data_IF_927952626735
#
_entry.id   IF_927952626735
#
_cell.length_a   1.000
_cell.length_b   1.000
_cell.length_c   1.000
_cell.angle_alpha   90.00
_cell.angle_beta   90.00
_cell.angle_gamma   90.00
#
_symmetry.space_group_name_H-M   'P 1'
#
loop_
_entity.id
_entity.type
_entity.pdbx_description
1 polymer ?
#
# COMPACT_ATOMS: atom_id res chain seq x y z
N UNK A 1 -25.73 37.01 -62.18
CA UNK A 1 -24.56 37.64 -62.88
C UNK A 1 -22.83 37.56 -62.72
N UNK A 2 -22.33 37.15 -63.09
CA UNK A 2 -21.68 37.23 -64.28
C UNK A 2 -20.87 36.35 -65.39
N UNK A 3 -21.22 36.90 -66.86
CA UNK A 3 -20.30 35.48 -67.77
C UNK A 3 -19.03 36.65 -68.59
N UNK A 4 -18.31 35.72 -68.24
CA UNK A 4 -17.18 35.99 -69.48
C UNK A 4 -15.79 35.09 -69.80
N UNK A 5 -16.15 33.88 -70.72
CA UNK A 5 -15.59 34.32 -71.93
C UNK A 5 -13.98 33.07 -72.04
N UNK A 6 -14.10 32.05 -72.82
CA UNK A 6 -12.97 31.62 -73.28
C UNK A 6 -12.07 32.37 -73.87
N UNK A 7 -11.15 31.44 -74.35
CA UNK A 7 -10.46 31.47 -75.89
C UNK A 7 -10.61 30.14 -76.47
N UNK A 8 -11.29 29.71 -77.15
CA UNK A 8 -10.98 28.57 -78.33
C UNK A 8 -9.10 29.00 -79.17
N UNK A 9 -8.53 27.59 -78.65
CA UNK A 9 -7.57 27.47 -79.58
C UNK A 9 -7.69 25.73 -79.96
N UNK A 10 -6.91 25.92 -81.13
CA UNK A 10 -7.57 24.75 -82.15
C UNK A 10 -7.28 23.35 -81.91
N UNK A 11 -8.29 22.30 -82.76
CA UNK A 11 -7.47 20.80 -82.74
C UNK A 11 -6.34 21.10 -83.69
N UNK A 12 -5.75 19.99 -83.09
CA UNK A 12 -4.94 19.43 -83.99
C UNK A 12 -5.59 18.01 -83.83
N UNK A 13 -6.26 17.54 -84.72
CA UNK A 13 -6.28 15.63 -84.75
C UNK A 13 -5.06 14.87 -85.22
N UNK A 14 -4.42 14.24 -84.10
CA UNK A 14 -3.43 12.88 -84.55
C UNK A 14 -3.93 11.88 -83.76
N UNK A 15 -5.24 11.22 -84.65
CA UNK A 15 -4.96 10.02 -84.15
C UNK A 15 -4.21 8.94 -85.07
N UNK A 16 -2.79 8.15 -84.52
CA UNK A 16 -2.49 7.31 -85.12
C UNK A 16 -2.60 6.11 -83.96
N UNK A 17 -3.37 5.42 -84.01
CA UNK A 17 -3.47 4.22 -83.14
C UNK A 17 -1.96 3.25 -83.37
N UNK A 18 -1.06 3.52 -82.05
CA UNK A 18 -0.70 2.46 -81.53
C UNK A 18 -1.02 1.90 -80.16
N UNK A 19 -2.15 0.66 -80.29
CA UNK A 19 -2.23 -0.14 -79.23
C UNK A 19 -1.13 -0.75 -79.82
N UNK A 20 0.38 -0.64 -79.04
CA UNK A 20 1.30 -1.63 -78.84
C UNK A 20 0.87 -2.76 -77.72
N UNK A 21 0.48 -3.42 -78.18
CA UNK A 21 -0.01 -4.85 -77.22
C UNK A 21 1.33 -5.12 -76.31
N UNK A 22 1.46 -4.34 -75.55
CA UNK A 22 2.29 -3.97 -73.57
C UNK A 22 0.85 -5.08 -72.92
N UNK A 23 0.63 -5.66 -73.30
CA UNK A 23 -0.81 -6.06 -72.99
C UNK A 23 0.33 -7.59 -72.25
N UNK A 24 0.74 -7.61 -71.10
CA UNK A 24 0.84 -8.43 -69.90
C UNK A 24 2.25 -8.42 -69.25
N UNK A 25 3.01 -7.65 -69.40
CA UNK A 25 3.91 -7.44 -68.60
C UNK A 25 4.07 -6.07 -67.47
N UNK A 26 3.35 -5.16 -67.68
CA UNK A 26 3.03 -3.77 -67.10
C UNK A 26 2.36 -4.02 -66.21
N UNK A 27 0.73 -5.12 -66.34
CA UNK A 27 -0.24 -5.14 -65.09
C UNK A 27 0.59 -6.22 -64.27
N UNK A 28 1.34 -7.04 -64.73
CA UNK A 28 2.02 -8.24 -63.68
C UNK A 28 3.39 -7.28 -63.06
N UNK A 29 4.24 -6.53 -63.38
CA UNK A 29 5.06 -5.70 -62.54
C UNK A 29 4.62 -4.41 -61.78
N UNK A 30 3.48 -3.97 -61.96
CA UNK A 30 2.59 -3.15 -61.16
C UNK A 30 2.08 -3.79 -59.81
N UNK A 31 1.47 -4.78 -60.43
CA UNK A 31 0.81 -6.54 -59.55
C UNK A 31 1.66 -6.71 -58.72
N UNK A 32 3.36 -7.18 -58.85
CA UNK A 32 3.99 -7.25 -58.16
C UNK A 32 4.81 -6.14 -57.16
N UNK A 33 4.63 -5.00 -57.74
CA UNK A 33 5.39 -3.69 -56.61
C UNK A 33 4.47 -3.43 -56.19
N UNK A 34 2.81 -3.50 -56.05
CA UNK A 34 2.10 -3.56 -54.94
C UNK A 34 1.77 -4.28 -54.13
N UNK A 35 1.85 -5.57 -54.39
CA UNK A 35 2.28 -6.47 -53.62
C UNK A 35 4.03 -6.24 -52.71
N UNK A 36 5.02 -5.93 -53.35
CA UNK A 36 5.42 -6.04 -52.32
C UNK A 36 5.43 -4.27 -51.40
N UNK A 37 5.17 -3.61 -52.27
CA UNK A 37 4.53 -2.36 -51.33
C UNK A 37 3.38 -2.73 -50.12
N UNK A 38 2.70 -3.78 -50.27
CA UNK A 38 1.95 -4.08 -49.38
C UNK A 38 2.03 -4.79 -48.76
N UNK A 39 3.04 -5.78 -48.46
CA UNK A 39 4.41 -7.14 -47.95
C UNK A 39 5.17 -5.31 -46.54
N UNK A 40 5.55 -4.38 -47.52
CA UNK A 40 6.51 -3.90 -46.49
C UNK A 40 5.60 -3.12 -45.73
N UNK A 41 4.20 -2.43 -45.93
CA UNK A 41 3.77 -1.89 -45.12
C UNK A 41 2.84 -2.35 -44.26
N UNK A 42 2.64 -3.84 -44.39
CA UNK A 42 1.84 -4.66 -43.68
C UNK A 42 3.56 -5.36 -42.31
N UNK A 43 4.67 -5.04 -43.08
CA UNK A 43 5.23 -5.20 -41.60
C UNK A 43 5.78 -4.03 -41.13
N UNK A 44 5.63 -3.18 -41.31
CA UNK A 44 6.03 -1.82 -40.61
C UNK A 44 4.59 -1.72 -39.75
N UNK A 45 3.21 -2.08 -40.26
CA UNK A 45 1.87 -1.95 -39.11
C UNK A 45 2.06 -3.20 -38.37
N UNK A 46 3.12 -4.34 -38.30
CA UNK A 46 2.55 -5.32 -37.32
C UNK A 46 3.68 -4.73 -36.58
N UNK A 47 5.08 -4.15 -36.76
CA UNK A 47 6.56 -3.98 -36.15
C UNK A 47 5.82 -2.34 -35.04
N UNK A 48 4.61 -1.42 -35.56
CA UNK A 48 4.28 -0.87 -35.22
C UNK A 48 2.99 -1.40 -33.83
N UNK A 49 2.28 -2.75 -33.99
CA UNK A 49 1.46 -3.18 -33.35
C UNK A 49 2.06 -3.81 -32.06
N UNK A 50 3.19 -4.20 -32.37
CA UNK A 50 4.44 -4.88 -32.05
C UNK A 50 4.97 -3.64 -30.62
N UNK A 51 5.49 -2.70 -30.93
CA UNK A 51 5.36 -1.76 -30.24
C UNK A 51 4.75 -1.46 -29.17
N UNK A 52 3.81 -1.05 -30.00
CA UNK A 52 2.71 -0.74 -29.03
C UNK A 52 2.10 -1.53 -27.79
N UNK A 53 1.91 -2.77 -28.41
CA UNK A 53 1.58 -4.02 -27.04
C UNK A 53 2.68 -4.21 -26.28
N UNK A 54 4.31 -4.05 -26.45
CA UNK A 54 5.35 -4.04 -25.52
C UNK A 54 5.17 -2.88 -24.95
N UNK A 55 4.76 -1.44 -25.37
CA UNK A 55 4.64 -0.20 -24.06
C UNK A 55 3.11 -0.52 -23.91
N UNK A 56 2.22 -1.52 -23.96
CA UNK A 56 0.78 -1.55 -23.78
C UNK A 56 1.28 -2.98 -22.14
N UNK A 57 2.25 -3.55 -22.53
CA UNK A 57 2.38 -4.34 -21.51
C UNK A 57 3.42 -4.11 -20.36
N UNK A 58 4.01 -2.81 -20.71
CA UNK A 58 5.19 -2.79 -19.33
C UNK A 58 4.32 -1.60 -18.63
N UNK A 59 3.51 -0.72 -19.18
CA UNK A 59 2.40 0.02 -18.41
C UNK A 59 1.34 -0.64 -17.65
N UNK A 60 1.13 -1.86 -17.68
CA UNK A 60 0.66 -2.44 -17.41
C UNK A 60 0.24 -2.45 -15.75
N UNK A 61 -0.28 -2.18 -14.77
CA UNK A 61 -0.12 -2.62 -13.21
C UNK A 61 0.28 -3.95 -13.07
N UNK A 62 0.90 -3.72 -12.14
CA UNK A 62 1.45 -5.54 -11.61
C UNK A 62 0.43 -6.16 -10.69
N UNK A 63 -0.21 -6.85 -10.58
CA UNK A 63 -0.95 -8.22 -9.63
C UNK A 63 -0.80 -8.29 -8.17
N UNK A 64 0.81 -8.07 -8.11
CA UNK A 64 1.26 -8.48 -6.53
C UNK A 64 1.10 -6.88 -5.97
N UNK A 65 1.31 -5.88 -6.25
CA UNK A 65 1.37 -4.37 -6.03
C UNK A 65 0.24 -3.20 -6.04
N UNK A 66 -0.51 -3.71 -7.28
CA UNK A 66 -1.56 -3.34 -7.45
C UNK A 66 -1.42 -2.17 -8.51
N UNK A 67 0.05 -1.36 -8.39
CA UNK A 67 0.32 0.06 -9.18
C UNK A 67 1.13 -0.62 -10.65
N UNK A 68 1.30 0.45 -11.41
CA UNK A 68 2.11 0.93 -12.50
C UNK A 68 3.54 1.09 -11.77
N UNK A 69 4.74 0.29 -12.36
CA UNK A 69 6.08 0.13 -12.07
C UNK A 69 6.34 1.78 -11.95
N UNK A 70 5.73 2.90 -12.83
CA UNK A 70 6.15 3.90 -12.12
C UNK A 70 5.62 4.81 -11.75
N UNK A 71 5.25 4.46 -11.17
CA UNK A 71 3.42 5.19 -10.00
C UNK A 71 3.67 4.80 -8.73
N UNK A 72 4.51 3.80 -8.69
CA UNK A 72 3.92 2.56 -7.62
C UNK A 72 4.63 3.73 -5.97
N UNK A 73 5.59 4.07 -5.97
CA UNK A 73 6.41 5.01 -4.96
C UNK A 73 5.31 6.01 -4.41
N UNK A 74 4.93 7.04 -5.25
CA UNK A 74 4.29 8.30 -5.08
C UNK A 74 2.88 7.49 -4.77
N UNK A 75 2.08 6.99 -5.42
CA UNK A 75 0.38 5.91 -5.28
C UNK A 75 0.65 5.62 -3.64
N UNK A 76 1.50 4.43 -3.62
CA UNK A 76 1.99 3.82 -1.89
C UNK A 76 1.71 4.89 -1.38
N UNK A 77 2.73 5.87 -1.16
CA UNK A 77 3.20 7.41 -0.39
C UNK A 77 1.74 7.51 0.23
N UNK A 78 0.84 7.89 -1.06
CA UNK A 78 -0.39 8.70 -0.56
C UNK A 78 -1.38 7.92 -0.17
N UNK A 79 -1.50 6.48 -0.24
CA UNK A 79 -2.27 5.81 0.54
C UNK A 79 -2.76 5.46 1.45
N UNK A 80 -3.55 5.49 1.81
CA UNK A 80 -4.34 5.85 3.59
C UNK A 80 -3.54 4.57 4.56
N UNK A 81 -3.71 3.49 3.75
CA UNK A 81 -2.98 2.53 4.07
C UNK A 81 -1.70 2.43 4.84
N UNK A 82 -0.71 3.03 3.96
CA UNK A 82 0.46 3.27 3.90
C UNK A 82 0.97 4.08 4.90
N UNK A 83 -0.17 5.21 5.10
CA UNK A 83 -0.15 6.30 6.52
C UNK A 83 -0.31 5.51 7.75
N UNK A 84 -1.12 4.28 7.72
CA UNK A 84 -1.48 3.98 9.28
C UNK A 84 -0.23 2.52 9.53
N UNK A 85 0.09 2.14 8.92
CA UNK A 85 0.87 0.99 9.08
C UNK A 85 2.73 2.02 9.64
N UNK A 86 2.38 0.49 10.79
CA UNK A 86 3.71 0.68 11.29
C UNK A 86 5.34 0.18 10.43
N UNK A 87 5.64 0.64 9.61
CA UNK A 87 7.05 0.22 9.17
C UNK A 87 8.39 -0.08 9.87
N UNK A 88 8.78 -1.26 9.60
CA UNK A 88 9.65 -1.73 10.35
C UNK A 88 11.15 -0.65 9.63
N UNK A 89 11.14 -0.05 8.94
CA UNK A 89 12.31 0.99 8.49
C UNK A 89 12.07 2.20 9.57
N UNK A 90 10.84 2.60 9.80
CA UNK A 90 10.76 3.68 10.89
C UNK A 90 11.19 3.06 12.15
N UNK A 91 11.05 2.39 12.39
CA UNK A 91 11.31 1.59 14.03
C UNK A 91 12.37 1.36 14.00
N UNK A 92 13.26 1.66 13.02
CA UNK A 92 15.17 0.86 13.05
C UNK A 92 15.70 2.47 13.56
N UNK A 93 16.83 2.31 14.42
CA UNK A 93 17.57 2.75 15.16
C UNK A 93 18.20 4.23 14.48
N UNK A 94 18.54 3.72 12.77
CA UNK A 94 18.87 4.79 11.98
C UNK A 94 18.15 5.88 11.94
N UNK A 95 16.62 5.78 12.16
CA UNK A 95 15.96 7.35 12.01
C UNK A 95 16.06 8.39 12.72
N UNK A 96 16.28 9.16 12.20
CA UNK A 96 16.50 11.00 12.24
C UNK A 96 15.54 11.64 13.55
N UNK A 97 14.41 10.69 13.85
CA UNK A 97 13.10 11.30 14.36
C UNK A 97 13.48 11.24 15.60
N UNK A 98 12.61 12.22 16.83
CA UNK A 98 12.91 11.94 18.08
C UNK A 98 11.94 10.50 18.23
N UNK A 99 12.43 9.60 19.01
CA UNK A 99 11.95 8.32 19.48
C UNK A 99 11.23 8.27 20.39
N UNK A 100 11.48 8.96 21.92
CA UNK A 100 10.63 9.23 23.37
C UNK A 100 10.42 10.48 23.24
N UNK A 101 8.90 10.73 23.88
CA UNK A 101 8.78 11.98 24.07
C UNK A 101 9.08 11.71 25.73
N UNK A 102 9.89 12.54 26.63
CA UNK A 102 9.57 12.88 28.34
C UNK A 102 8.29 13.03 28.44
N UNK A 103 7.49 13.10 29.44
CA UNK A 103 6.40 13.11 29.65
C UNK A 103 6.63 12.89 31.17
N UNK A 104 6.50 14.67 31.52
CA UNK A 104 6.31 15.06 33.13
C UNK A 104 5.14 14.55 33.66
N UNK A 105 5.37 13.01 34.67
CA UNK A 105 3.84 12.97 35.66
C UNK A 105 3.94 12.97 36.95
N UNK A 106 3.40 12.70 37.57
CA UNK A 106 3.31 12.92 39.03
C UNK A 106 4.48 12.31 39.92
N UNK A 107 5.01 11.07 39.90
CA UNK A 107 6.17 10.74 40.32
C UNK A 107 7.43 10.91 39.94
N UNK A 108 7.36 11.73 38.30
CA UNK A 108 8.34 11.86 37.90
C UNK A 108 8.38 11.59 36.75
N UNK A 109 9.76 11.86 36.04
CA UNK A 109 9.45 11.78 34.35
C UNK A 109 9.94 10.62 33.73
N UNK A 110 9.26 10.48 32.75
CA UNK A 110 9.09 9.03 32.44
C UNK A 110 9.27 9.25 30.76
N UNK A 111 10.34 8.42 29.87
CA UNK A 111 10.78 8.75 28.65
C UNK A 111 9.57 7.53 28.05
N UNK A 112 8.19 8.03 27.12
CA UNK A 112 7.48 7.21 26.73
C UNK A 112 7.56 7.38 24.86
N UNK A 113 7.36 5.81 24.80
CA UNK A 113 7.97 5.94 23.23
C UNK A 113 6.49 6.29 22.16
N UNK A 114 6.64 6.79 21.35
CA UNK A 114 5.75 7.57 20.55
C UNK A 114 5.03 6.26 19.48
N UNK A 115 5.55 4.97 19.52
CA UNK A 115 4.51 4.09 19.17
C UNK A 115 4.58 3.14 20.01
N UNK A 116 3.65 2.64 21.24
CA UNK A 116 3.39 1.98 21.88
C UNK A 116 2.64 0.85 21.41
N UNK A 117 2.71 -0.29 21.76
CA UNK A 117 2.40 -1.40 21.36
C UNK A 117 1.25 -2.24 22.22
N UNK A 118 0.36 -3.52 21.70
CA UNK A 118 -0.56 -3.36 22.40
C UNK A 118 -1.95 -2.93 22.61
N UNK A 119 -1.81 -2.01 21.09
CA UNK A 119 -2.78 -1.16 21.23
C UNK A 119 -3.53 -0.20 22.40
N UNK A 120 -2.53 0.30 22.79
CA UNK A 120 -2.96 1.55 23.94
C UNK A 120 -3.54 2.28 23.65
N UNK A 121 -4.47 2.73 24.17
CA UNK A 121 -5.42 4.32 23.79
C UNK A 121 -4.97 5.14 24.83
N UNK A 122 -5.11 6.67 24.41
CA UNK A 122 -4.41 7.89 25.44
C UNK A 122 -5.01 7.68 26.57
N UNK A 123 -5.83 7.37 26.89
CA UNK A 123 -6.59 7.08 28.67
C UNK A 123 -5.93 5.83 29.21
N UNK A 124 -5.88 4.94 28.63
CA UNK A 124 -5.13 3.48 29.15
C UNK A 124 -3.69 3.96 29.39
N UNK A 125 -3.34 4.95 28.45
CA UNK A 125 -2.14 5.31 29.03
C UNK A 125 -1.92 6.31 30.07
N UNK A 126 -2.84 7.57 30.57
CA UNK A 126 -2.98 8.26 31.44
C UNK A 126 -2.89 6.73 32.52
N UNK A 127 -4.12 6.29 32.73
CA UNK A 127 -3.83 5.56 33.80
C UNK A 127 -2.92 4.28 34.19
N UNK A 128 -2.23 3.99 33.34
CA UNK A 128 -0.91 3.05 33.33
C UNK A 128 0.07 3.91 33.87
N UNK A 129 0.21 5.23 33.61
CA UNK A 129 1.51 5.81 33.73
C UNK A 129 1.51 6.99 35.00
N UNK A 130 0.22 7.81 34.65
CA UNK A 130 0.11 8.73 35.98
C UNK A 130 -0.77 8.28 37.07
N UNK A 131 -1.96 7.55 36.87
CA UNK A 131 -2.68 7.57 37.93
C UNK A 131 -2.02 6.27 38.78
N UNK A 132 -2.16 5.50 38.33
CA UNK A 132 -2.00 3.86 38.96
C UNK A 132 -0.60 4.19 39.66
N UNK A 133 0.27 4.49 39.15
CA UNK A 133 1.97 4.08 40.24
C UNK A 133 1.64 5.35 41.40
N UNK A 134 0.87 6.26 41.05
CA UNK A 134 0.24 7.11 42.26
C UNK A 134 -0.17 6.40 43.60
N UNK A 135 -1.30 5.94 42.97
CA UNK A 135 -2.30 5.00 43.66
C UNK A 135 -1.53 3.62 44.40
N UNK A 136 -0.83 3.11 43.64
CA UNK A 136 0.66 1.62 44.14
C UNK A 136 1.18 2.25 45.46
N UNK A 137 1.89 3.35 45.03
CA UNK A 137 3.08 4.19 45.95
C UNK A 137 2.04 4.29 47.34
N UNK A 138 0.69 5.11 47.19
CA UNK A 138 -0.09 5.21 48.42
C UNK A 138 -0.31 3.82 49.42
N UNK A 139 -0.44 3.09 48.30
CA UNK A 139 -1.05 1.59 49.47
C UNK A 139 -0.13 0.70 49.69
N UNK A 140 1.31 1.30 49.21
CA UNK A 140 2.28 0.05 50.00
C UNK A 140 2.90 0.88 51.05
N UNK A 141 2.89 2.10 51.08
CA UNK A 141 3.01 3.12 52.28
C UNK A 141 2.19 2.75 53.73
N UNK A 142 0.81 2.77 53.52
CA UNK A 142 -0.08 2.61 54.43
C UNK A 142 0.42 1.08 54.76
N UNK A 143 0.48 0.17 54.15
CA UNK A 143 0.44 -1.32 54.12
C UNK A 143 1.83 -1.08 55.07
N UNK A 144 2.88 -0.96 54.82
CA UNK A 144 4.16 -0.66 55.68
C UNK A 144 3.78 0.40 56.97
N UNK A 145 2.65 1.26 56.40
CA UNK A 145 2.50 1.69 58.30
C UNK A 145 2.17 0.98 59.23
N UNK A 146 0.65 0.08 58.41
CA UNK A 146 -0.07 -0.73 59.41
C UNK A 146 0.15 -1.67 59.91
N UNK A 147 2.10 -1.55 60.21
CA UNK A 147 2.68 -3.21 60.97
C UNK A 147 3.21 -2.24 61.83
N UNK A 148 2.82 -2.97 63.13
CA UNK A 148 2.59 -2.73 64.76
C UNK A 148 3.84 -2.88 65.05
N UNK A 149 5.42 -3.33 64.65
CA UNK A 149 6.57 -3.41 64.82
C UNK A 149 7.74 -2.56 64.03
N UNK A 150 7.37 -1.91 62.87
CA UNK A 150 8.15 -1.28 62.24
C UNK A 150 8.16 0.20 62.62
N UNK A 151 9.62 0.69 63.81
CA UNK A 151 9.56 2.11 64.40
C UNK A 151 9.19 2.91 63.40
N UNK A 152 9.03 3.74 63.92
CA UNK A 152 8.17 5.12 63.60
C UNK A 152 9.40 6.12 62.12
N UNK A 153 9.87 5.38 61.04
CA UNK A 153 10.30 5.58 60.28
C UNK A 153 9.66 6.43 59.14
N UNK A 154 9.64 7.57 59.05
CA UNK A 154 8.98 8.94 58.37
C UNK A 154 7.82 8.03 57.41
N UNK A 155 6.48 8.39 57.32
CA UNK A 155 6.17 7.89 56.42
C UNK A 155 6.05 8.52 55.22
N UNK A 156 6.90 9.98 55.20
CA UNK A 156 7.37 10.36 54.18
C UNK A 156 8.34 9.66 53.61
N UNK A 157 9.46 9.34 54.20
CA UNK A 157 10.97 8.91 53.28
C UNK A 157 10.38 7.25 53.02
N UNK A 158 9.39 6.42 53.64
CA UNK A 158 8.51 5.52 53.13
C UNK A 158 8.11 5.30 51.35
N UNK A 159 7.39 6.56 51.77
CA UNK A 159 6.34 7.42 50.26
C UNK A 159 7.44 7.80 49.20
N UNK A 160 8.81 8.36 49.50
CA UNK A 160 9.03 8.83 48.25
C UNK A 160 10.09 7.64 48.07
N UNK A 161 10.50 6.34 48.75
CA UNK A 161 11.31 5.21 48.47
C UNK A 161 10.07 4.30 47.88
N UNK A 162 8.75 4.43 47.71
CA UNK A 162 7.77 3.44 47.15
C UNK A 162 7.88 4.00 45.76
N UNK A 163 7.88 5.77 45.67
CA UNK A 163 7.46 6.28 44.49
C UNK A 163 8.72 6.46 43.24
N UNK A 164 9.86 6.20 43.98
CA UNK A 164 11.30 5.82 42.86
C UNK A 164 10.93 4.48 42.69
N UNK A 165 10.96 3.43 43.75
CA UNK A 165 10.28 1.95 43.31
C UNK A 165 9.47 2.05 42.06
N UNK A 166 8.25 2.51 42.14
CA UNK A 166 7.10 2.57 40.91
C UNK A 166 7.72 3.80 39.77
N UNK A 167 8.44 4.56 39.41
CA UNK A 167 9.34 5.42 38.94
C UNK A 167 10.02 4.30 37.64
N UNK A 168 10.46 3.92 38.75
CA UNK A 168 11.75 2.10 37.92
C UNK A 168 11.13 1.84 37.12
N UNK A 169 9.99 1.30 37.42
CA UNK A 169 8.50 0.10 37.52
C UNK A 169 7.98 0.51 35.97
N UNK A 170 7.78 1.91 36.29
CA UNK A 170 6.98 2.69 34.81
C UNK A 170 7.85 2.94 33.99
N UNK A 171 9.12 3.47 33.43
CA UNK A 171 10.15 3.18 32.78
C UNK A 171 10.59 2.23 32.88
N UNK A 172 11.16 1.13 33.33
CA UNK A 172 10.75 -0.09 32.31
C UNK A 172 9.16 -0.99 32.17
N UNK A 173 8.25 -0.86 32.07
CA UNK A 173 7.18 -0.37 31.33
C UNK A 173 6.94 0.08 29.96
N UNK A 174 7.67 0.86 29.85
CA UNK A 174 7.69 2.07 29.04
C UNK A 174 8.42 1.40 27.77
N UNK A 175 9.78 0.82 28.63
CA UNK A 175 10.59 -0.18 27.01
C UNK A 175 9.98 -1.21 26.78
N UNK A 176 9.30 -2.30 27.70
CA UNK A 176 8.54 -3.18 27.39
C UNK A 176 7.38 -2.79 26.51
N UNK A 177 6.47 -1.71 26.37
CA UNK A 177 5.71 -1.42 25.35
C UNK A 177 6.03 -0.63 24.05
N UNK A 178 7.07 -0.38 23.99
CA UNK A 178 7.49 -0.08 23.01
C UNK A 178 7.74 -0.98 21.49
N UNK A 179 7.53 -0.72 20.28
CA UNK A 179 7.23 -1.21 19.59
C UNK A 179 8.83 -1.64 18.65
N UNK A 180 9.26 -1.19 19.14
CA UNK A 180 10.99 -1.20 18.77
C UNK A 180 11.38 -2.26 19.44
N UNK A 181 11.22 -2.51 20.35
CA UNK A 181 11.56 -4.24 20.98
C UNK A 181 10.28 -5.56 20.83
N UNK A 182 9.23 -5.08 20.11
CA UNK A 182 8.55 -6.12 19.80
C UNK A 182 9.16 -6.69 18.25
N UNK A 183 8.38 -8.49 18.47
CA UNK A 183 8.80 -9.31 17.29
C UNK A 183 8.21 -8.80 16.18
N UNK A 184 8.79 -9.54 14.78
CA UNK A 184 7.47 -9.68 13.69
C UNK A 184 6.08 -9.79 14.13
N UNK A 185 5.77 -10.27 14.84
CA UNK A 185 4.25 -10.90 14.99
C UNK A 185 3.92 -10.02 15.90
N UNK A 186 4.20 -8.91 16.82
CA UNK A 186 3.67 -8.02 17.54
C UNK A 186 3.51 -6.50 17.08
N UNK A 187 4.34 -6.60 15.66
CA UNK A 187 4.15 -5.62 14.89
C UNK A 187 3.36 -5.69 13.86
N UNK A 188 3.18 -7.14 13.62
CA UNK A 188 1.77 -7.40 12.62
C UNK A 188 0.44 -6.92 13.64
N UNK A 189 0.58 -7.50 14.93
CA UNK A 189 -1.29 -7.18 15.39
C UNK A 189 -1.24 -5.82 15.79
N UNK A 190 0.01 -5.04 15.51
CA UNK A 190 -0.33 -3.88 15.60
C UNK A 190 -0.76 -2.97 14.29
N UNK A 191 -0.27 -3.64 13.51
CA UNK A 191 -0.71 -3.43 11.96
C UNK A 191 -2.57 -3.64 11.54
N UNK A 192 -2.42 -5.12 12.34
CA UNK A 192 -3.80 -5.69 11.88
C UNK A 192 -5.07 -4.85 12.63
N UNK A 193 -4.71 -4.12 13.63
CA UNK A 193 -5.77 -3.55 14.71
C UNK A 193 -5.76 -2.23 13.85
N UNK A 194 -4.77 -1.55 13.33
CA UNK A 194 -4.64 -0.24 13.13
C UNK A 194 -5.60 -0.44 11.78
N UNK A 195 -4.98 -1.42 11.16
CA UNK A 195 -5.98 -1.91 9.56
C UNK A 195 -7.37 -1.91 9.73
N UNK A 196 -7.88 -2.91 10.43
CA UNK A 196 -9.85 -3.00 11.08
C UNK A 196 -10.11 -1.69 11.73
N UNK A 197 -9.75 -0.92 12.72
CA UNK A 197 -9.78 0.38 12.77
C UNK A 197 -10.15 1.58 11.93
N UNK A 198 -9.07 1.88 11.11
CA UNK A 198 -9.07 2.54 9.73
C UNK A 198 -10.43 2.48 8.89
N UNK A 199 -10.06 0.84 8.29
CA UNK A 199 -11.11 0.31 7.25
C UNK A 199 -12.59 0.13 7.55
N UNK A 200 -12.75 -0.32 9.26
CA UNK A 200 -14.25 -0.52 9.68
C UNK A 200 -15.28 1.07 9.43
N UNK A 201 -16.70 1.06 9.55
CA UNK A 201 -17.31 2.20 9.60
C UNK A 201 -17.32 2.67 11.15
N UNK A 202 -17.58 3.75 10.71
CA UNK A 202 -17.24 5.05 12.56
C UNK A 202 -18.54 3.99 12.98
N UNK A 203 -19.79 3.96 12.72
CA UNK A 203 -20.83 3.25 13.38
C UNK A 203 -20.20 1.84 14.00
N UNK A 204 -19.33 0.96 13.19
CA UNK A 204 -19.39 -0.48 14.17
C UNK A 204 -17.23 -0.24 13.81
N UNK A 205 -16.59 0.17 14.69
CA UNK A 205 -15.25 0.51 14.74
C UNK A 205 -14.63 -1.08 14.47
N UNK A 206 -14.90 -1.64 14.72
CA UNK A 206 -14.33 -3.25 14.85
C UNK A 206 -14.90 -4.49 14.14
N UNK A 207 -15.13 -3.75 12.85
CA UNK A 207 -16.10 -5.45 11.79
C UNK A 207 -14.43 -5.78 10.82
N UNK A 208 -14.06 -6.88 11.55
CA UNK A 208 -12.84 -7.35 10.80
C UNK A 208 -13.40 -8.26 9.66
N UNK A 209 -15.00 -8.77 9.67
CA UNK A 209 -15.70 -9.84 8.58
C UNK A 209 -16.01 -8.47 6.95
N UNK A 210 -15.88 -7.63 7.47
CA UNK A 210 -16.13 -6.03 6.10
C UNK A 210 -15.15 -6.41 5.12
N UNK A 211 -15.71 -6.36 4.00
CA UNK A 211 -14.98 -6.93 2.45
C UNK A 211 -13.72 -5.79 2.53
N UNK A 212 -14.21 -4.64 2.55
CA UNK A 212 -12.84 -3.49 2.51
C UNK A 212 -11.94 -3.88 3.84
N UNK A 213 -12.14 -4.36 4.97
CA UNK A 213 -11.20 -4.54 5.81
C UNK A 213 -10.39 -5.70 5.51
N UNK A 214 -10.76 -6.79 4.78
CA UNK A 214 -10.03 -7.88 4.81
C UNK A 214 -9.46 -8.09 3.47
N UNK A 215 -9.81 -6.69 2.36
CA UNK A 215 -9.12 -6.33 1.22
C UNK A 215 -8.18 -5.73 1.61
N UNK A 216 -7.54 -4.79 2.88
CA UNK A 216 -6.81 -4.11 3.30
C UNK A 216 -5.90 -4.96 4.47
N UNK A 217 -6.27 -6.39 4.85
CA UNK A 217 -5.68 -6.64 5.61
C UNK A 217 -4.92 -7.92 4.38
N UNK A 218 -5.47 -8.14 3.53
CA UNK A 218 -4.49 -9.03 2.43
C UNK A 218 -3.70 -8.21 1.53
N UNK A 219 -3.74 -6.88 1.52
CA UNK A 219 -2.76 -6.17 0.75
C UNK A 219 -1.61 -5.74 1.39
N UNK A 220 -1.72 -6.00 2.83
CA UNK A 220 -0.55 -5.90 4.42
C UNK A 220 0.03 -6.61 3.72
N UNK A 221 -0.51 -8.07 3.92
CA UNK A 221 -0.04 -9.36 3.94
C UNK A 221 0.88 -9.89 2.50
N UNK A 222 0.50 -9.03 1.32
CA UNK A 222 0.79 -9.68 0.20
C UNK A 222 2.38 -8.59 0.31
N UNK A 223 2.29 -7.45 0.71
CA UNK A 223 3.28 -6.57 0.59
C UNK A 223 4.27 -6.62 1.55
N UNK A 224 3.92 -7.44 2.77
CA UNK A 224 4.97 -8.16 3.49
C UNK A 224 5.76 -9.60 3.36
N UNK A 225 5.27 -9.84 2.41
CA UNK A 225 5.29 -11.48 1.87
C UNK A 225 6.32 -11.35 0.70
N UNK A 226 6.04 -9.81 -0.47
CA UNK A 226 6.75 -9.66 -1.39
C UNK A 226 7.74 -9.35 -1.22
N UNK A 227 8.29 -8.70 0.27
CA UNK A 227 9.30 -7.99 0.94
C UNK A 227 10.14 -8.85 0.95
N UNK A 228 9.54 -9.67 1.96
CA UNK A 228 10.83 -11.07 2.27
C UNK A 228 11.42 -11.83 1.26
N UNK A 229 10.54 -12.01 -0.06
CA UNK A 229 10.50 -12.82 -0.83
C UNK A 229 11.52 -11.83 -2.19
N UNK A 230 11.43 -10.50 -1.62
CA UNK A 230 12.72 -9.73 -2.88
C UNK A 230 13.71 -10.43 -2.01
N UNK A 231 13.93 -10.45 -0.83
CA UNK A 231 15.32 -10.87 -0.45
C UNK A 231 15.71 -12.37 -0.60
N UNK A 232 14.40 -13.13 -0.47
CA UNK A 232 14.79 -14.57 -0.10
C UNK A 232 13.64 -15.74 -1.79
N UNK A 233 14.98 -15.52 -2.83
CA UNK A 233 14.29 -15.72 -4.05
C UNK A 233 14.05 -17.10 -3.98
N UNK A 234 14.17 -18.21 -3.41
CA UNK A 234 14.44 -19.76 -3.67
C UNK A 234 12.93 -20.36 -2.46
N UNK A 235 12.69 -19.25 -1.70
CA UNK A 235 11.48 -19.66 -1.03
C UNK A 235 10.20 -20.08 -1.78
N UNK A 236 10.05 -21.23 -2.61
CA UNK A 236 8.96 -21.84 -2.94
C UNK A 236 7.39 -21.66 -2.71
N UNK A 237 7.44 -22.12 -1.15
CA UNK A 237 6.16 -22.18 -0.16
C UNK A 237 5.59 -21.09 0.09
N UNK A 238 6.45 -20.00 -0.01
CA UNK A 238 5.97 -18.89 0.31
C UNK A 238 5.40 -17.94 -1.13
N UNK A 239 5.95 -18.40 -2.02
CA UNK A 239 5.66 -17.67 -3.28
C UNK A 239 4.27 -18.61 -3.96
N UNK A 240 3.93 -19.67 -3.44
CA UNK A 240 2.43 -20.05 -3.64
C UNK A 240 1.98 -19.77 -2.67
N UNK A 241 1.88 -18.91 -1.39
CA UNK A 241 1.15 -18.50 -0.29
C UNK A 241 0.54 -16.99 -0.65
N UNK A 242 1.74 -16.21 -1.58
CA UNK A 242 1.56 -14.99 -1.59
C UNK A 242 0.78 -15.09 -3.23
N UNK A 243 0.50 -15.98 -4.14
CA UNK A 243 -0.52 -16.07 -5.33
C UNK A 243 -1.72 -16.25 -4.43
N UNK A 244 -2.03 -17.22 -3.48
CA UNK A 244 -3.28 -17.85 -2.77
C UNK A 244 -3.85 -16.22 -2.62
N UNK A 245 -2.89 -15.34 -1.62
CA UNK A 245 -3.18 -14.01 -1.09
C UNK A 245 -3.66 -12.83 -2.24
N UNK A 246 -3.43 -12.93 -2.99
CA UNK A 246 -3.34 -11.90 -4.12
C UNK A 246 -4.66 -12.32 -4.94
N UNK A 247 -5.25 -14.09 -5.12
CA UNK A 247 -6.72 -13.93 -5.86
C UNK A 247 -7.21 -13.81 -4.86
N UNK A 248 -7.07 -14.67 -3.59
CA UNK A 248 -8.06 -14.01 -2.52
C UNK A 248 -8.67 -13.00 -2.38
N UNK A 249 -7.75 -11.98 -2.50
CA UNK A 249 -8.24 -10.16 -2.05
C UNK A 249 -8.48 -10.16 -3.68
N UNK A 250 -8.37 -10.59 -4.32
CA UNK A 250 -9.28 -9.95 -6.15
C UNK A 250 -10.38 -10.64 -6.14
N UNK A 251 -10.57 -11.81 -5.35
CA UNK A 251 -11.97 -12.49 -4.83
C UNK A 251 -12.86 -11.72 -4.33
N UNK A 252 -12.56 -10.74 -3.16
CA UNK A 252 -12.94 -9.65 -2.46
C UNK A 252 -13.85 -8.35 -2.68
N UNK A 253 -12.57 -8.48 -3.54
CA UNK A 253 -12.48 -6.83 -4.47
C UNK A 253 -14.06 -6.96 -5.44
N UNK A 254 -13.74 -8.17 -6.24
CA UNK A 254 -14.90 -8.28 -7.34
C UNK A 254 -16.01 -8.58 -6.89
N UNK A 255 -16.18 -9.21 -5.52
CA UNK A 255 -17.54 -9.43 -4.22
C UNK A 255 -17.83 -7.76 -4.41
N UNK A 256 -17.17 -7.25 -3.86
CA UNK A 256 -17.37 -5.98 -2.93
C UNK A 256 -17.70 -4.87 -4.47
N UNK A 257 -17.50 -5.22 -5.57
CA UNK A 257 -17.51 -4.39 -6.85
C UNK A 257 -18.92 -4.55 -7.28
N UNK A 258 -19.33 -6.28 -7.10
CA UNK A 258 -20.82 -6.31 -7.71
C UNK A 258 -22.19 -6.21 -6.40
N UNK A 259 -21.24 -5.97 -5.58
CA UNK A 259 -22.48 -5.10 -4.21
C UNK A 259 -22.45 -3.98 -4.31
N UNK A 260 -21.83 -3.16 -4.16
CA UNK A 260 -21.61 -1.50 -4.39
C UNK A 260 -20.62 -1.42 -5.00
N UNK A 261 -20.35 -0.21 -6.02
CA UNK A 261 -19.41 0.04 -7.28
C UNK A 261 -18.32 1.10 -6.59
N UNK A 262 -19.15 2.30 -5.97
CA UNK A 262 -19.16 3.41 -4.99
C UNK A 262 -17.95 2.51 -3.97
N UNK A 263 -18.56 2.28 -3.04
CA UNK A 263 -17.50 1.74 -2.46
C UNK A 263 -16.18 0.93 -3.00
N UNK A 264 -16.29 0.16 -3.57
CA UNK A 264 -15.24 0.04 -4.40
C UNK A 264 -14.02 0.33 -4.67
N UNK A 265 -14.58 1.34 -5.46
CA UNK A 265 -13.76 2.50 -5.98
C UNK A 265 -13.13 3.11 -5.13
N UNK A 266 -13.88 3.91 -4.07
CA UNK A 266 -13.18 4.18 -2.80
C UNK A 266 -12.14 3.02 -2.06
N UNK A 267 -12.55 2.02 -1.62
CA UNK A 267 -11.55 1.21 -1.46
C UNK A 267 -10.25 0.93 -2.06
N UNK A 268 -10.52 0.90 -3.63
CA UNK A 268 -9.38 1.09 -4.47
C UNK A 268 -8.46 2.09 -4.42
N UNK A 269 -9.00 3.61 -4.14
CA UNK A 269 -8.42 4.63 -3.74
C UNK A 269 -6.98 4.42 -2.48
N UNK A 270 -7.95 3.62 -1.47
CA UNK A 270 -7.36 4.09 -0.08
C UNK A 270 -6.81 2.99 -0.07
N UNK A 271 -6.30 1.94 -0.95
CA UNK A 271 -5.23 0.36 -0.82
C UNK A 271 -4.29 1.18 -1.92
N UNK A 272 -4.24 2.31 -2.66
CA UNK A 272 -3.61 2.42 -4.40
C UNK A 272 -3.55 0.95 -4.82
N UNK A 273 -4.70 0.51 -5.28
CA UNK A 273 -4.46 -0.10 -5.81
C UNK A 273 -5.50 0.17 -7.62
N UNK A 274 -4.97 0.32 -8.90
CA UNK A 274 -5.85 -0.16 -9.96
C UNK A 274 -6.81 -1.06 -10.38
N UNK A 275 -7.87 -0.88 -10.94
CA UNK A 275 -9.11 -1.54 -10.82
C UNK A 275 -8.43 -2.81 -12.18
N UNK A 276 -7.83 -2.35 -13.14
CA UNK A 276 -7.12 -3.30 -14.05
C UNK A 276 -6.17 -4.87 -13.16
N UNK A 277 -5.30 -4.45 -12.46
CA UNK A 277 -5.10 -5.52 -11.23
C UNK A 277 -5.88 -6.19 -10.77
N UNK A 278 -7.18 -5.95 -10.60
CA UNK A 278 -8.23 -7.00 -9.81
C UNK A 278 -9.11 -7.92 -10.61
N UNK A 279 -9.57 -7.26 -11.88
CA UNK A 279 -10.63 -7.29 -12.90
C UNK A 279 -10.03 -8.39 -13.99
N UNK A 280 -8.98 -8.71 -14.27
CA UNK A 280 -8.41 -9.60 -15.28
C UNK A 280 -7.86 -10.99 -14.62
N UNK A 281 -7.87 -11.81 -15.43
CA UNK A 281 -7.12 -12.87 -15.51
C UNK A 281 -5.41 -12.84 -15.13
N UNK A 282 -5.49 -13.09 -13.58
CA UNK A 282 -4.32 -13.36 -12.88
C UNK A 282 -3.27 -13.94 -12.84
N UNK A 283 -2.20 -13.54 -13.69
CA UNK A 283 -1.22 -14.18 -13.68
C UNK A 283 0.53 -13.90 -12.60
N UNK A 284 0.29 -14.80 -11.83
CA UNK A 284 1.67 -14.15 -10.90
C UNK A 284 2.76 -15.37 -10.95
#
# INVERSE_FOLDING_TARGET
MLRTRLPQTCRSVVSTSQCTYNLHTAAVLRAQASRRSGGSTRKVNLANKEGRRKDALANRPSFILGTRPSDEAEKWRNSNLAGILVDEVVLSPKSELPTTTEMELRIGKVSLPNQIGFGLGDSEKKMLFNDLPVLSAQAMTLATVSRPYDVANDAAASHQFWEETELRKANMFAKVLDLRNANAAGIAFENRRRIIVAFSTPENPFSPGRAEVQAALKTYKIRKLWSHLQKFKRDSGNRLGLRKLIHERAKILRYLRSVDRDRYETVLERLALEPESVEGELVV
#
